data_IF_949400708059
#
_entry.id   IF_949400708059
#
_cell.length_a   1.000
_cell.length_b   1.000
_cell.length_c   1.000
_cell.angle_alpha   90.00
_cell.angle_beta   90.00
_cell.angle_gamma   90.00
#
_symmetry.space_group_name_H-M   'P 1'
#
loop_
_entity.id
_entity.type
_entity.pdbx_description
1 polymer ?
#
# COMPACT_ATOMS: atom_id res chain seq x y z
N UNK A 1 -13.33 -21.33 -17.11
CA UNK A 1 -12.18 -20.64 -16.52
C UNK A 1 -12.19 -19.64 -15.44
N UNK A 2 -11.99 -20.06 -14.59
CA UNK A 2 -12.52 -18.83 -13.77
C UNK A 2 -12.22 -17.35 -14.24
N UNK A 3 -12.92 -16.38 -14.12
CA UNK A 3 -12.76 -15.10 -13.88
C UNK A 3 -12.10 -14.64 -12.98
N UNK A 4 -11.16 -14.38 -12.99
CA UNK A 4 -9.79 -13.73 -11.72
C UNK A 4 -10.44 -12.77 -11.19
N UNK A 5 -10.68 -12.27 -9.52
CA UNK A 5 -11.34 -11.80 -8.79
C UNK A 5 -10.68 -10.76 -8.97
N UNK A 6 -10.70 -9.54 -9.64
CA UNK A 6 -10.30 -8.24 -9.65
C UNK A 6 -11.04 -7.09 -8.45
N UNK A 7 -9.89 -7.27 -7.20
CA UNK A 7 -9.61 -7.35 -6.06
C UNK A 7 -9.59 -5.61 -6.33
N UNK A 8 -9.26 -4.86 -5.03
CA UNK A 8 -9.06 -3.80 -5.33
C UNK A 8 -7.55 -3.56 -5.20
N UNK A 9 -6.54 -4.33 -5.05
CA UNK A 9 -5.42 -4.02 -5.03
C UNK A 9 -5.14 -4.17 -6.44
N UNK A 10 -5.81 -5.28 -7.21
CA UNK A 10 -5.51 -5.65 -8.88
C UNK A 10 -5.59 -4.34 -9.41
N UNK A 11 -6.59 -3.65 -9.31
CA UNK A 11 -7.28 -2.44 -9.74
C UNK A 11 -6.52 -1.10 -9.58
N UNK A 12 -5.99 -1.05 -8.24
CA UNK A 12 -4.48 -0.33 -8.12
C UNK A 12 -3.52 -0.45 -8.67
N UNK A 13 -2.63 -1.98 -8.93
CA UNK A 13 -1.65 -2.61 -9.70
C UNK A 13 -2.04 -2.05 -11.53
N UNK A 14 -3.37 -1.94 -11.96
CA UNK A 14 -3.46 -1.53 -13.19
C UNK A 14 -3.08 -0.17 -13.48
N UNK A 15 -3.98 0.25 -12.47
CA UNK A 15 -3.69 2.00 -12.33
C UNK A 15 -2.01 2.57 -12.50
N UNK A 16 -1.26 1.71 -11.49
CA UNK A 16 0.08 2.17 -11.32
C UNK A 16 0.38 1.64 -12.71
N UNK A 17 0.64 0.52 -13.25
CA UNK A 17 0.97 0.35 -14.41
C UNK A 17 1.07 0.79 -15.32
N UNK A 18 -0.09 1.51 -16.11
CA UNK A 18 -0.60 2.95 -16.98
C UNK A 18 0.12 4.19 -16.41
N UNK A 19 -0.27 4.59 -15.14
CA UNK A 19 0.78 5.64 -14.55
C UNK A 19 2.34 6.05 -15.18
N UNK A 20 2.90 4.54 -14.57
CA UNK A 20 4.39 4.71 -14.48
C UNK A 20 4.64 3.91 -16.31
N UNK A 21 4.20 3.47 -16.96
CA UNK A 21 4.45 3.76 -18.14
C UNK A 21 3.61 5.27 -18.97
N UNK A 22 3.04 5.68 -18.57
CA UNK A 22 2.94 7.17 -19.26
C UNK A 22 3.81 7.79 -18.55
N UNK A 23 4.12 7.94 -17.73
CA UNK A 23 5.48 9.29 -16.74
C UNK A 23 6.46 8.79 -17.12
N UNK A 24 6.92 7.73 -16.72
CA UNK A 24 8.60 7.15 -16.97
C UNK A 24 8.81 5.49 -18.21
N UNK A 25 8.02 5.48 -18.43
CA UNK A 25 8.11 4.57 -20.06
C UNK A 25 8.45 3.10 -19.29
N UNK A 26 7.74 3.19 -18.27
CA UNK A 26 8.42 1.76 -17.30
C UNK A 26 6.96 0.85 -17.47
N UNK A 27 7.84 -0.31 -18.73
CA UNK A 27 6.77 -1.68 -18.63
C UNK A 27 6.54 -2.09 -17.44
N UNK A 28 5.84 -2.32 -16.77
CA UNK A 28 5.03 -3.08 -15.54
C UNK A 28 4.71 -4.42 -16.07
N UNK A 29 5.28 -5.14 -15.43
CA UNK A 29 4.83 -6.99 -15.69
C UNK A 29 3.84 -7.52 -15.43
N UNK A 30 2.65 -8.21 -15.77
CA UNK A 30 1.41 -8.77 -14.86
C UNK A 30 1.99 -9.72 -13.67
N UNK A 31 3.48 -10.25 -13.98
CA UNK A 31 4.06 -11.03 -12.85
C UNK A 31 4.58 -9.91 -11.73
N UNK A 32 4.27 -9.09 -11.94
CA UNK A 32 4.82 -8.28 -11.16
C UNK A 32 3.98 -7.60 -9.48
N UNK A 33 2.56 -7.97 -10.33
CA UNK A 33 1.26 -8.22 -9.64
C UNK A 33 1.63 -8.74 -8.15
N UNK A 34 2.15 -9.83 -7.94
CA UNK A 34 2.33 -10.53 -6.52
C UNK A 34 3.37 -9.80 -5.51
N UNK A 35 3.98 -8.84 -6.10
CA UNK A 35 5.44 -8.29 -5.60
C UNK A 35 4.38 -7.15 -4.96
N UNK A 36 3.99 -6.23 -5.70
CA UNK A 36 3.18 -5.35 -4.97
C UNK A 36 1.96 -5.62 -3.62
N UNK A 37 1.41 -6.68 -4.07
CA UNK A 37 0.64 -7.48 -3.21
C UNK A 37 0.80 -7.52 -2.12
N UNK A 38 2.06 -7.95 -2.06
CA UNK A 38 2.74 -8.11 -0.68
C UNK A 38 3.14 -7.41 0.21
N UNK A 39 3.96 -6.07 -0.72
CA UNK A 39 3.84 -5.09 0.07
C UNK A 39 2.85 -4.41 0.15
N UNK A 40 1.79 -4.27 -0.36
CA UNK A 40 0.74 -3.10 0.09
C UNK A 40 0.36 -4.41 1.31
N UNK A 41 0.01 -5.46 1.47
CA UNK A 41 -0.20 -6.46 2.67
C UNK A 41 0.07 -6.25 3.84
N UNK A 42 1.81 -5.72 3.86
CA UNK A 42 2.44 -6.06 4.76
C UNK A 42 2.25 -3.98 4.93
N UNK A 43 1.91 -2.89 4.21
CA UNK A 43 1.88 -1.96 4.78
C UNK A 43 0.52 -1.35 5.39
N UNK A 44 -0.26 -2.53 5.24
CA UNK A 44 -1.90 -2.27 5.32
C UNK A 44 -1.26 -3.42 7.01
N UNK A 45 -0.39 -4.17 7.11
CA UNK A 45 -0.46 -4.83 8.62
C UNK A 45 -0.20 -3.93 9.45
N UNK A 46 1.44 -3.30 8.56
CA UNK A 46 1.83 -1.91 9.45
C UNK A 46 1.08 -0.88 10.44
N UNK A 47 -0.15 -0.33 9.57
CA UNK A 47 -0.83 0.48 9.74
C UNK A 47 -2.07 -0.32 10.66
N UNK A 48 -2.27 -1.14 10.75
CA UNK A 48 -3.47 -2.05 11.48
C UNK A 48 -2.44 -1.63 12.73
N UNK A 49 -1.22 -2.48 12.94
CA UNK A 49 -0.49 -2.66 14.12
C UNK A 49 -0.42 -1.09 14.69
N UNK A 50 0.30 -0.14 14.23
CA UNK A 50 0.30 1.76 14.24
C UNK A 50 -0.91 2.04 15.00
N UNK A 51 -2.53 1.92 14.53
CA UNK A 51 -3.50 1.52 14.66
C UNK A 51 -3.84 1.81 16.58
N UNK A 52 -3.52 0.06 16.25
CA UNK A 52 -4.02 -0.68 17.57
C UNK A 52 -2.53 -0.51 19.08
N UNK A 53 -1.67 0.28 18.88
CA UNK A 53 -0.62 0.23 19.68
C UNK A 53 -0.32 1.72 19.75
N UNK A 54 -0.38 2.30 18.65
CA UNK A 54 0.10 4.02 18.98
C UNK A 54 1.61 4.12 18.33
N UNK A 55 2.03 3.01 18.11
CA UNK A 55 3.43 2.68 18.08
C UNK A 55 3.72 2.10 16.73
N UNK A 56 5.10 3.35 16.02
CA UNK A 56 5.36 3.07 14.17
C UNK A 56 7.02 2.25 15.20
N UNK A 57 7.40 1.10 14.30
CA UNK A 57 8.37 0.58 14.39
C UNK A 57 9.70 0.82 13.66
N UNK A 58 8.78 1.42 12.32
CA UNK A 58 9.79 1.62 10.84
C UNK A 58 9.03 2.75 10.08
N UNK A 59 9.71 3.72 9.75
CA UNK A 59 8.31 4.97 9.16
C UNK A 59 8.65 4.56 7.57
N UNK A 60 7.53 4.73 7.25
CA UNK A 60 7.71 4.18 5.80
C UNK A 60 8.27 5.61 5.19
N UNK A 61 8.45 4.81 3.88
CA UNK A 61 9.37 5.22 2.88
C UNK A 61 8.29 6.28 1.71
N UNK A 62 7.15 6.23 2.16
CA UNK A 62 5.69 6.59 1.37
C UNK A 62 5.69 8.07 1.85
N UNK A 63 5.75 8.96 1.67
CA UNK A 63 5.15 9.93 2.31
C UNK A 63 3.71 9.96 2.53
N UNK A 64 2.68 9.76 1.87
CA UNK A 64 1.12 9.38 1.68
C UNK A 64 0.91 7.91 2.81
N UNK A 65 1.55 7.05 2.95
CA UNK A 65 2.56 6.18 4.38
C UNK A 65 2.15 6.41 5.55
N UNK A 66 3.46 7.89 5.53
CA UNK A 66 3.62 8.11 6.64
C UNK A 66 3.09 9.24 7.39
N UNK A 67 2.58 9.95 6.40
CA UNK A 67 1.02 10.95 6.55
C UNK A 67 -0.03 10.14 7.65
N UNK A 68 -0.21 9.07 6.95
CA UNK A 68 -1.37 7.94 7.57
C UNK A 68 -1.28 7.56 9.07
N UNK A 69 0.02 7.10 9.06
CA UNK A 69 0.90 6.85 10.44
C UNK A 69 0.55 7.66 11.41
N UNK A 70 1.29 8.64 11.29
CA UNK A 70 1.28 9.68 11.86
C UNK A 70 0.13 10.59 12.38
N UNK A 71 -0.73 10.41 11.30
CA UNK A 71 -2.06 10.53 11.98
C UNK A 71 -2.87 9.49 12.88
N UNK A 72 -2.57 8.34 12.64
CA UNK A 72 -3.14 7.23 13.29
C UNK A 72 -2.84 7.11 14.86
N UNK A 73 -1.54 7.30 14.98
CA UNK A 73 -0.14 7.79 16.00
C UNK A 73 -0.88 8.75 16.91
N UNK A 74 -1.44 10.11 16.76
CA UNK A 74 -1.82 11.32 16.63
C UNK A 74 -3.44 11.06 17.68
N UNK A 75 -4.34 10.38 16.66
CA UNK A 75 -5.70 9.57 17.69
C UNK A 75 -5.57 8.68 18.98
N UNK A 76 -4.39 7.87 18.68
CA UNK A 76 -4.40 6.81 19.35
C UNK A 76 -3.86 7.61 21.35
N UNK A 77 -2.96 8.87 21.07
CA UNK A 77 -2.71 9.31 22.36
C UNK A 77 -3.44 10.10 22.91
N UNK A 78 -4.66 10.71 22.14
CA UNK A 78 -6.15 10.96 22.71
C UNK A 78 -7.00 10.09 23.65
N UNK A 79 -6.51 9.30 24.08
CA UNK A 79 -7.38 8.23 24.90
C UNK A 79 -6.44 7.89 26.36
#
# INVERSE_FOLDING_TARGET
>A
MAQSDRNACMNAFEVLRAEEYKNNGLDITADQYWLFERGYRAAVQDLIIIAETGTQPEKFVSPKLQSLADRLISATDCV
#
